data_IF_835068542452
#
_entry.id   IF_835068542452
#
_cell.length_a   1.000
_cell.length_b   1.000
_cell.length_c   1.000
_cell.angle_alpha   90.00
_cell.angle_beta   90.00
_cell.angle_gamma   90.00
#
_symmetry.space_group_name_H-M   'P 1'
#
loop_
_entity.id
_entity.type
_entity.pdbx_description
1 polymer ?
#
# COMPACT_ATOMS: atom_id res chain seq x y z
N UNK A 1 -20.30 -2.32 -5.66
CA UNK A 1 -20.84 -1.25 -5.71
C UNK A 1 -22.00 -1.07 -7.12
N UNK A 2 -22.85 -1.23 -7.04
CA UNK A 2 -23.45 -1.28 -8.17
C UNK A 2 -23.25 -0.11 -9.49
N UNK A 3 -23.04 1.12 -8.45
CA UNK A 3 -22.54 2.18 -9.82
C UNK A 3 -21.28 2.09 -9.91
N UNK A 4 -20.15 1.85 -9.37
CA UNK A 4 -18.62 2.01 -9.55
C UNK A 4 -18.34 0.32 -10.28
N UNK A 5 -19.01 -0.44 -9.76
CA UNK A 5 -18.36 -1.75 -10.44
C UNK A 5 -17.50 -2.16 -9.58
N UNK A 6 -16.88 -1.36 -8.76
CA UNK A 6 -14.87 -1.19 -8.32
C UNK A 6 -15.28 -2.30 -7.15
N UNK A 7 -16.32 -2.60 -6.15
CA UNK A 7 -16.43 -3.79 -5.51
C UNK A 7 -17.69 -4.75 -6.39
N UNK A 8 -16.88 -5.88 -6.15
CA UNK A 8 -18.00 -6.65 -6.52
C UNK A 8 -18.58 -7.63 -5.85
N UNK A 9 -18.56 -8.02 -4.38
CA UNK A 9 -18.98 -9.02 -2.93
C UNK A 9 -18.38 -8.23 -1.80
N UNK A 10 -19.83 -7.99 -0.73
CA UNK A 10 -19.00 -8.06 0.49
C UNK A 10 -19.97 -8.96 0.96
N UNK A 11 -19.40 -9.68 1.99
CA UNK A 11 -20.19 -10.16 3.12
C UNK A 11 -19.39 -10.49 4.46
N UNK A 12 -20.53 -10.73 5.61
CA UNK A 12 -19.81 -11.01 6.86
C UNK A 12 -19.14 -12.32 6.82
N UNK A 13 -18.31 -13.14 7.13
CA UNK A 13 -17.77 -14.09 7.30
C UNK A 13 -18.55 -14.50 9.04
N UNK A 14 -18.41 -16.17 8.90
CA UNK A 14 -19.25 -16.71 10.34
C UNK A 14 -18.19 -17.04 10.84
N UNK A 15 -17.73 -17.17 12.37
CA UNK A 15 -16.86 -17.41 13.45
C UNK A 15 -15.76 -16.13 13.52
N UNK A 16 -16.52 -14.82 13.61
CA UNK A 16 -15.73 -13.85 13.60
C UNK A 16 -15.59 -13.62 15.25
N UNK A 17 -15.96 -14.88 16.28
CA UNK A 17 -15.97 -14.42 17.58
C UNK A 17 -17.30 -12.85 17.76
N UNK A 18 -16.09 -12.63 19.11
CA UNK A 18 -16.96 -10.90 19.43
C UNK A 18 -16.22 -9.50 18.21
N UNK A 19 -15.09 -10.23 17.49
CA UNK A 19 -14.91 -8.92 16.51
C UNK A 19 -15.72 -9.47 15.30
N UNK A 20 -16.54 -8.38 14.39
CA UNK A 20 -16.77 -8.93 13.19
C UNK A 20 -16.13 -8.87 12.15
N UNK A 21 -15.64 -9.71 11.29
CA UNK A 21 -14.75 -9.65 10.51
C UNK A 21 -15.65 -9.64 8.65
N UNK A 22 -15.51 -8.71 7.70
CA UNK A 22 -16.06 -8.89 6.40
C UNK A 22 -14.98 -8.76 5.60
N UNK A 23 -15.66 -10.10 4.74
CA UNK A 23 -14.77 -10.23 3.40
C UNK A 23 -15.32 -9.00 2.38
N UNK A 24 -14.27 -8.63 1.61
CA UNK A 24 -14.42 -8.04 0.24
C UNK A 24 -13.83 -8.47 -0.76
N UNK A 25 -14.45 -8.29 -2.25
CA UNK A 25 -13.90 -8.69 -3.65
C UNK A 25 -13.97 -7.50 -4.59
N UNK A 26 -12.71 -7.38 -5.26
CA UNK A 26 -12.79 -6.63 -6.47
C UNK A 26 -11.92 -7.11 -7.55
N UNK A 27 -12.29 -6.53 -8.59
CA UNK A 27 -11.46 -7.14 -10.06
C UNK A 27 -10.72 -6.20 -9.99
N UNK A 28 -9.44 -5.87 -10.67
CA UNK A 28 -8.43 -5.62 -11.42
C UNK A 28 -8.03 -6.13 -12.91
N UNK A 29 -7.41 -5.43 -13.62
CA UNK A 29 -6.99 -5.93 -14.63
C UNK A 29 -5.44 -6.43 -14.39
N UNK A 30 -5.04 -7.88 -14.75
CA UNK A 30 -3.65 -7.69 -14.50
C UNK A 30 -3.63 -8.56 -16.05
N UNK A 31 -2.28 -7.97 -16.23
CA UNK A 31 -1.16 -8.74 -17.25
C UNK A 31 -0.26 -9.74 -17.00
N UNK A 32 -0.33 -10.94 -17.46
CA UNK A 32 1.07 -11.46 -17.50
C UNK A 32 0.81 -12.04 -18.77
N UNK A 33 2.25 -12.41 -19.32
CA UNK A 33 2.29 -13.04 -20.58
C UNK A 33 1.10 -11.89 -22.03
N UNK A 34 1.48 -11.13 -21.95
CA UNK A 34 0.60 -10.34 -23.05
C UNK A 34 -0.92 -10.74 -23.03
N UNK A 35 -1.24 -11.16 -22.52
CA UNK A 35 -3.12 -11.10 -22.46
C UNK A 35 -4.04 -10.77 -21.45
N UNK A 36 -4.97 -9.34 -21.58
CA UNK A 36 -5.32 -9.10 -20.11
C UNK A 36 -6.59 -10.38 -19.83
N UNK A 37 -5.92 -10.38 -18.27
CA UNK A 37 -6.73 -10.92 -17.66
C UNK A 37 -7.49 -10.87 -16.82
N UNK A 38 -8.49 -10.11 -15.99
CA UNK A 38 -9.22 -9.66 -14.76
C UNK A 38 -9.19 -10.97 -13.54
N UNK A 39 -8.20 -10.47 -12.50
CA UNK A 39 -7.78 -11.33 -11.10
C UNK A 39 -9.16 -10.56 -9.81
N UNK A 40 -9.49 -11.94 -9.44
CA UNK A 40 -10.39 -11.24 -8.70
C UNK A 40 -9.21 -11.18 -6.65
N UNK A 41 -9.30 -9.96 -6.35
CA UNK A 41 -8.52 -9.91 -5.30
C UNK A 41 -9.69 -10.03 -3.88
N UNK A 42 -9.00 -10.39 -2.99
CA UNK A 42 -9.52 -10.34 -1.56
C UNK A 42 -9.45 -9.96 -0.85
N UNK A 43 -9.92 -9.01 0.23
CA UNK A 43 -9.54 -7.80 1.60
C UNK A 43 -10.38 -8.15 2.55
N UNK A 44 -9.98 -7.67 3.34
CA UNK A 44 -10.86 -8.65 5.02
C UNK A 44 -10.49 -6.80 5.39
N UNK A 45 -11.41 -7.03 6.42
CA UNK A 45 -12.20 -5.55 7.07
C UNK A 45 -12.44 -5.82 8.40
N UNK A 46 -12.06 -5.82 9.73
CA UNK A 46 -12.78 -6.06 10.85
C UNK A 46 -12.45 -4.52 11.75
N UNK A 47 -13.56 -4.54 12.90
CA UNK A 47 -13.98 -3.50 13.68
C UNK A 47 -15.12 -4.09 14.92
N UNK A 48 -15.02 -3.16 15.60
CA UNK A 48 -16.08 -3.27 16.58
C UNK A 48 -17.56 -3.84 16.53
N UNK A 49 -17.89 -3.31 15.30
CA UNK A 49 -19.41 -3.77 14.86
C UNK A 49 -19.79 -4.14 13.19
N UNK A 50 -20.60 -4.64 13.23
CA UNK A 50 -21.01 -5.42 11.98
C UNK A 50 -20.75 -4.15 10.72
N UNK A 51 -21.24 -2.63 10.77
CA UNK A 51 -20.94 -1.78 10.15
C UNK A 51 -19.53 -1.35 10.05
N UNK A 52 -18.84 -1.32 11.21
CA UNK A 52 -17.18 -0.79 11.13
C UNK A 52 -16.41 -1.75 10.27
N UNK A 53 -16.60 -3.29 10.18
CA UNK A 53 -15.97 -4.34 9.81
C UNK A 53 -15.93 -3.95 7.76
N UNK A 54 -17.55 -3.48 7.87
CA UNK A 54 -18.12 -3.49 6.30
C UNK A 54 -17.44 -2.24 6.17
N UNK A 55 -17.32 -1.34 6.59
CA UNK A 55 -16.46 -0.11 6.17
C UNK A 55 -14.93 -0.47 5.82
N UNK A 56 -14.57 -0.90 6.64
CA UNK A 56 -13.27 -1.30 6.41
C UNK A 56 -13.32 -2.07 5.25
N UNK A 57 -13.55 -3.36 5.11
CA UNK A 57 -13.13 -4.11 4.01
C UNK A 57 -13.82 -3.61 2.47
N UNK A 58 -14.84 -2.80 2.41
CA UNK A 58 -14.69 -1.44 1.56
C UNK A 58 -14.09 -0.42 1.30
N UNK A 59 -13.35 -0.01 2.55
CA UNK A 59 -12.41 0.89 2.19
C UNK A 59 -10.70 -0.24 1.57
N UNK A 60 -11.11 -0.97 1.97
CA UNK A 60 -9.73 -1.74 1.61
C UNK A 60 -9.68 -1.72 0.01
N UNK A 61 -10.98 -2.43 0.11
CA UNK A 61 -10.83 -2.78 -1.43
C UNK A 61 -10.62 -1.51 -2.59
N UNK A 62 -11.17 -0.33 -1.71
CA UNK A 62 -10.91 0.91 -2.92
C UNK A 62 -10.32 1.46 -3.16
N UNK A 63 -9.14 1.28 -1.95
CA UNK A 63 -7.84 1.46 -1.74
C UNK A 63 -6.72 0.91 -2.58
N UNK A 64 -6.83 -0.93 -2.93
CA UNK A 64 -5.82 -1.50 -3.57
C UNK A 64 -6.62 -1.61 -4.97
N UNK A 65 -7.75 -1.40 -5.55
CA UNK A 65 -8.39 -0.66 -6.54
C UNK A 65 -7.56 0.19 -7.21
N UNK A 66 -7.61 1.48 -6.40
CA UNK A 66 -6.68 2.36 -6.80
C UNK A 66 -5.72 2.89 -6.90
N UNK A 67 -4.71 2.09 -6.05
CA UNK A 67 -3.32 1.85 -6.31
C UNK A 67 -2.81 0.99 -7.45
N UNK A 68 -3.80 0.37 -8.07
CA UNK A 68 -3.32 -0.44 -8.99
C UNK A 68 -3.30 0.16 -9.75
N UNK A 69 -2.59 -0.16 -11.37
CA UNK A 69 -2.19 0.73 -12.45
C UNK A 69 -3.37 0.57 -13.23
N UNK A 70 -4.08 1.44 -13.89
CA UNK A 70 -5.47 1.42 -14.66
C UNK A 70 -4.73 1.79 -16.60
N UNK A 71 -3.86 2.45 -16.39
CA UNK A 71 -3.64 3.14 -17.54
C UNK A 71 -3.38 4.46 -18.01
N UNK A 72 -4.26 5.31 -17.14
CA UNK A 72 -5.01 6.35 -17.46
C UNK A 72 -4.09 7.74 -16.11
N UNK A 73 -3.04 6.92 -15.62
CA UNK A 73 -2.84 7.93 -14.69
C UNK A 73 -1.54 8.45 -15.21
N UNK A 74 -1.45 9.92 -14.36
CA UNK A 74 -0.50 10.83 -15.04
C UNK A 74 0.43 10.35 -15.00
N UNK A 75 1.67 10.40 -16.48
CA UNK A 75 2.95 10.02 -16.41
C UNK A 75 3.89 10.74 -17.72
N UNK A 76 5.19 10.65 -17.51
CA UNK A 76 6.52 11.11 -17.57
C UNK A 76 7.14 10.22 -18.33
N UNK A 77 7.87 9.99 -19.50
CA UNK A 77 8.63 9.22 -19.63
C UNK A 77 9.87 10.01 -20.10
N UNK A 78 10.66 10.00 -19.11
CA UNK A 78 11.88 10.79 -19.29
C UNK A 78 13.32 11.05 -18.36
N UNK A 79 14.59 10.96 -18.25
CA UNK A 79 15.35 10.94 -17.49
C UNK A 79 15.18 11.82 -16.43
N UNK A 80 15.71 11.63 -15.21
CA UNK A 80 15.73 12.55 -13.76
C UNK A 80 15.65 13.95 -14.21
N UNK A 81 16.77 14.17 -14.91
CA UNK A 81 17.35 15.64 -14.82
C UNK A 81 16.44 16.36 -16.02
N UNK A 82 15.55 15.47 -16.85
CA UNK A 82 14.57 16.32 -17.74
C UNK A 82 13.55 16.92 -17.23
N UNK A 83 12.82 15.91 -15.83
CA UNK A 83 11.73 16.33 -15.46
C UNK A 83 11.62 17.96 -14.94
N UNK A 84 10.39 18.27 -14.84
CA UNK A 84 9.90 20.06 -14.24
C UNK A 84 10.24 19.90 -13.13
N UNK A 85 9.92 19.22 -12.46
CA UNK A 85 10.59 19.41 -10.67
C UNK A 85 11.20 18.01 -10.41
N UNK A 86 11.87 18.09 -9.46
CA UNK A 86 12.75 17.62 -8.82
C UNK A 86 12.18 16.12 -8.97
N UNK A 87 13.08 15.05 -9.05
CA UNK A 87 12.88 13.28 -8.48
C UNK A 87 13.02 12.88 -7.92
N UNK A 88 12.55 12.12 -6.76
CA UNK A 88 12.73 11.35 -5.89
C UNK A 88 13.37 9.92 -6.66
N UNK A 89 14.25 9.24 -6.94
CA UNK A 89 14.74 8.50 -7.47
C UNK A 89 14.85 6.89 -7.06
N UNK A 90 15.11 6.07 -7.93
CA UNK A 90 14.68 4.99 -7.00
C UNK A 90 15.45 3.97 -6.44
N UNK A 91 16.74 4.84 -6.47
CA UNK A 91 17.94 4.51 -5.47
C UNK A 91 17.39 5.48 -4.20
N UNK A 92 17.12 6.61 -4.23
CA UNK A 92 16.60 7.02 -2.71
C UNK A 92 15.36 6.19 -2.19
N UNK A 93 15.28 5.52 -3.33
CA UNK A 93 13.76 4.68 -2.46
C UNK A 93 14.29 2.83 -2.15
N UNK A 94 15.54 2.69 -3.00
CA UNK A 94 15.93 1.18 -2.50
C UNK A 94 17.56 1.65 -1.04
N UNK A 95 16.49 0.48 -0.22
CA UNK A 95 17.73 0.61 0.96
C UNK A 95 18.43 -0.70 1.35
N UNK A 96 18.71 -1.40 0.21
CA UNK A 96 19.54 -2.08 -0.19
C UNK A 96 20.81 -2.51 -0.25
N UNK A 97 21.82 -2.84 0.35
CA UNK A 97 23.43 -2.49 -0.12
C UNK A 97 23.60 -3.16 -1.22
N UNK A 98 25.05 -2.66 -1.73
CA UNK A 98 25.65 -3.18 -2.52
C UNK A 98 25.54 -4.87 -2.63
N UNK A 99 26.19 -5.18 -1.36
CA UNK A 99 25.97 -6.99 -1.03
C UNK A 99 24.48 -7.59 -1.37
N UNK A 100 24.12 -7.27 -0.95
CA UNK A 100 21.88 -7.65 -0.73
C UNK A 100 21.86 -7.43 -2.13
N UNK A 101 21.98 -6.43 -2.82
CA UNK A 101 21.65 -6.72 -4.23
C UNK A 101 22.30 -7.89 -5.04
N UNK A 102 23.86 -7.76 -4.79
CA UNK A 102 24.90 -8.74 -5.42
C UNK A 102 24.17 -9.99 -5.13
N UNK A 103 24.29 -10.68 -4.11
CA UNK A 103 23.45 -11.93 -3.49
C UNK A 103 21.61 -12.49 -3.65
N UNK A 104 21.24 -11.41 -4.41
CA UNK A 104 19.69 -11.41 -4.70
C UNK A 104 19.38 -12.36 -5.93
N UNK A 105 18.75 -13.18 -5.71
CA UNK A 105 17.79 -14.12 -6.07
C UNK A 105 17.00 -13.49 -7.48
N UNK A 106 16.66 -13.76 -8.71
CA UNK A 106 15.58 -13.52 -9.04
C UNK A 106 14.11 -13.52 -8.39
N UNK A 107 13.64 -12.46 -8.72
CA UNK A 107 12.14 -12.50 -8.35
C UNK A 107 12.30 -11.52 -6.62
N UNK A 108 13.28 -11.46 -6.13
CA UNK A 108 13.51 -11.03 -4.75
C UNK A 108 13.98 -9.30 -5.15
N UNK A 109 13.18 -8.40 -4.58
CA UNK A 109 13.05 -7.03 -4.02
C UNK A 109 14.55 -6.90 -4.77
N UNK A 110 15.80 -7.59 -3.44
CA UNK A 110 16.65 -6.61 -3.59
C UNK A 110 17.39 -6.86 -5.15
N UNK A 111 17.17 -8.14 -6.26
CA UNK A 111 17.31 -7.98 -7.54
C UNK A 111 17.00 -7.22 -8.50
N UNK A 112 16.19 -6.06 -8.21
CA UNK A 112 15.82 -5.06 -8.82
C UNK A 112 16.83 -4.34 -9.76
N UNK A 113 16.68 -3.91 -10.50
CA UNK A 113 17.90 -2.90 -11.68
C UNK A 113 18.45 -1.76 -11.00
N UNK A 114 19.75 -1.66 -11.14
CA UNK A 114 19.75 -0.71 -10.41
C UNK A 114 19.80 0.67 -10.78
N UNK A 115 19.44 1.76 -10.74
CA UNK A 115 18.87 2.57 -11.40
C UNK A 115 20.32 3.69 -12.05
N UNK A 116 19.72 3.80 -13.45
CA UNK A 116 20.78 4.69 -14.39
C UNK A 116 20.73 5.87 -14.99
N UNK A 117 21.00 7.29 -14.28
CA UNK A 117 20.26 8.55 -14.36
C UNK A 117 19.98 8.47 -15.46
N UNK A 118 20.59 7.94 -16.79
CA UNK A 118 21.05 8.59 -18.49
C UNK A 118 19.71 7.59 -19.21
N UNK A 119 19.04 6.74 -18.61
CA UNK A 119 18.22 5.90 -18.52
C UNK A 119 16.90 5.85 -18.32
N UNK A 120 15.59 6.68 -19.92
CA UNK A 120 14.94 7.42 -19.52
C UNK A 120 13.74 6.50 -18.97
N UNK A 121 12.81 6.87 -17.83
CA UNK A 121 12.25 5.66 -16.91
C UNK A 121 10.51 6.44 -16.94
N UNK A 122 9.92 6.22 -16.74
CA UNK A 122 7.80 6.66 -16.44
C UNK A 122 8.20 7.03 -14.87
N UNK A 123 7.61 8.49 -14.62
CA UNK A 123 7.43 9.40 -13.84
C UNK A 123 6.17 9.78 -13.37
N UNK A 124 5.59 9.35 -12.39
CA UNK A 124 4.37 10.06 -11.88
C UNK A 124 4.87 11.41 -11.08
N UNK A 125 3.81 12.28 -11.31
CA UNK A 125 3.64 13.36 -10.34
C UNK A 125 3.16 13.16 -9.25
N UNK A 126 3.92 13.40 -7.63
CA UNK A 126 3.44 13.58 -6.76
C UNK A 126 3.68 14.71 -5.69
N UNK A 127 2.98 14.75 -4.84
CA UNK A 127 3.28 16.19 -3.85
C UNK A 127 4.17 15.93 -2.53
N UNK A 128 4.78 16.33 -2.59
CA UNK A 128 5.82 16.48 -1.04
C UNK A 128 5.16 17.38 -0.14
N UNK A 129 4.49 16.46 1.07
CA UNK A 129 3.53 17.13 2.36
C UNK A 129 4.57 18.23 3.05
N UNK A 130 6.06 17.31 3.39
CA UNK A 130 7.12 17.94 4.08
C UNK A 130 7.77 18.96 3.10
N UNK A 131 7.72 19.33 1.65
CA UNK A 131 8.17 20.52 1.10
C UNK A 131 7.21 21.36 0.57
N UNK A 132 5.95 20.86 0.81
CA UNK A 132 4.89 21.74 -0.05
C UNK A 132 4.92 21.84 -1.45
N UNK A 133 5.45 20.74 -2.12
CA UNK A 133 6.12 21.33 -3.62
C UNK A 133 6.03 19.48 -4.66
N UNK A 134 5.55 19.87 -5.80
CA UNK A 134 5.89 18.83 -6.60
C UNK A 134 6.89 18.17 -6.79
N UNK A 135 7.05 16.82 -6.46
CA UNK A 135 7.75 15.66 -6.77
C UNK A 135 7.19 15.05 -7.95
N UNK A 136 8.75 14.05 -8.35
CA UNK A 136 8.31 13.18 -9.53
C UNK A 136 8.54 11.75 -9.04
N UNK A 137 7.91 10.24 -8.74
CA UNK A 137 8.61 9.14 -8.41
C UNK A 137 8.68 8.34 -9.42
N UNK A 138 9.29 7.47 -9.47
CA UNK A 138 8.60 5.94 -10.25
C UNK A 138 7.64 5.64 -10.57
N UNK A 139 6.97 5.58 -11.50
CA UNK A 139 6.16 5.26 -11.71
C UNK A 139 5.52 3.89 -10.96
N UNK A 140 6.27 2.52 -10.69
CA UNK A 140 6.56 1.34 -10.34
C UNK A 140 6.60 1.08 -8.88
N UNK A 141 6.66 2.50 -8.41
CA UNK A 141 6.65 2.56 -6.69
C UNK A 141 5.34 3.03 -6.13
N UNK A 142 5.03 3.76 -7.29
CA UNK A 142 3.43 4.06 -6.64
C UNK A 142 1.99 3.40 -6.96
N UNK A 143 2.16 2.74 -7.96
CA UNK A 143 1.74 1.88 -8.79
C UNK A 143 1.64 0.14 -8.97
N UNK A 144 0.77 -0.02 -8.18
CA UNK A 144 1.01 -1.87 -7.97
C UNK A 144 0.65 -2.23 -9.78
N UNK A 145 1.65 -3.50 -10.07
CA UNK A 145 1.34 -3.92 -11.26
C UNK A 145 1.65 -3.02 -12.92
N UNK A 146 2.86 -2.20 -12.44
CA UNK A 146 3.48 -1.31 -13.44
C UNK A 146 3.88 -2.05 -14.50
N UNK A 147 3.42 -1.37 -15.72
CA UNK A 147 3.81 -2.62 -16.78
C UNK A 147 6.00 -2.47 -16.79
N UNK A 148 6.13 -3.62 -17.72
CA UNK A 148 7.28 -3.15 -18.04
C UNK A 148 7.74 -2.37 -19.12
N UNK A 149 8.95 -2.07 -18.96
CA UNK A 149 10.21 -2.34 -17.87
C UNK A 149 10.47 -1.72 -17.03
N UNK A 150 9.39 -0.49 -16.76
CA UNK A 150 9.73 0.14 -15.72
C UNK A 150 9.49 -0.55 -14.33
N UNK A 151 8.47 -1.76 -14.00
CA UNK A 151 8.88 -2.36 -12.62
C UNK A 151 10.21 -3.06 -12.43
N UNK A 152 11.38 -3.11 -12.95
CA UNK A 152 12.29 -3.89 -12.86
C UNK A 152 13.33 -2.46 -12.08
N UNK A 153 12.57 -1.35 -11.86
CA UNK A 153 13.45 0.02 -11.40
C UNK A 153 13.08 -0.03 -9.81
N UNK A 154 11.87 0.32 -9.11
CA UNK A 154 11.41 0.15 -7.94
C UNK A 154 10.22 -0.65 -8.41
N UNK A 155 9.91 -0.95 -6.57
CA UNK A 155 8.80 -1.95 -6.55
C UNK A 155 7.56 -1.38 -5.69
N UNK A 156 6.27 -1.62 -6.08
CA UNK A 156 5.49 -1.33 -4.85
C UNK A 156 5.28 -1.87 -3.68
N UNK A 157 4.86 -0.81 -2.38
CA UNK A 157 4.58 -0.95 -1.72
C UNK A 157 3.07 -1.02 -1.47
N UNK A 158 2.40 -1.60 -0.58
CA UNK A 158 0.69 -0.75 0.03
C UNK A 158 0.95 0.37 1.08
N UNK A 159 2.60 -0.04 1.85
CA UNK A 159 2.68 1.07 3.21
C UNK A 159 2.45 2.18 2.63
N UNK A 160 1.49 3.01 3.63
CA UNK A 160 0.90 4.54 3.38
C UNK A 160 -0.51 4.61 2.48
N UNK A 161 -1.16 3.32 1.67
CA UNK A 161 -1.65 3.20 1.36
C UNK A 161 -2.80 3.62 2.09
N UNK A 162 -3.90 4.63 1.78
CA UNK A 162 -5.34 4.71 2.21
C UNK A 162 -6.66 4.86 1.45
N UNK A 163 -7.38 5.25 2.14
CA UNK A 163 -8.80 5.82 1.70
C UNK A 163 -9.55 6.13 2.93
N UNK A 164 -10.25 7.07 2.59
CA UNK A 164 -11.18 8.02 3.81
C UNK A 164 -12.32 8.50 2.75
N UNK A 165 -13.36 9.03 3.89
CA UNK A 165 -14.10 10.08 3.26
C UNK A 165 -14.00 11.39 2.66
N UNK A 166 -12.84 11.65 3.10
CA UNK A 166 -12.12 12.99 2.26
C UNK A 166 -10.33 13.02 2.22
N UNK A 167 -9.73 13.58 0.98
CA UNK A 167 -8.70 13.67 0.64
C UNK A 167 -7.67 13.60 1.83
N UNK A 168 -8.12 14.65 2.94
CA UNK A 168 -7.72 14.56 4.32
C UNK A 168 -7.59 13.28 5.42
N UNK A 169 -8.30 12.75 5.16
CA UNK A 169 -8.54 11.40 6.04
C UNK A 169 -7.62 10.16 5.67
N UNK A 170 -7.52 10.19 3.90
CA UNK A 170 -6.76 9.22 3.78
C UNK A 170 -5.48 9.57 3.61
N UNK A 171 -5.19 11.01 3.88
CA UNK A 171 -3.45 11.11 3.88
C UNK A 171 -2.98 11.00 5.23
N UNK A 172 -4.02 11.11 6.67
CA UNK A 172 -3.79 11.21 7.58
C UNK A 172 -3.58 9.49 7.96
N UNK A 173 -4.49 8.58 7.37
CA UNK A 173 -4.54 7.72 7.48
C UNK A 173 -3.40 6.82 6.88
N UNK A 174 -2.55 7.00 5.78
CA UNK A 174 -1.47 6.60 4.96
C UNK A 174 -0.08 6.96 6.18
N UNK A 175 -0.36 8.12 6.43
CA UNK A 175 1.07 8.67 6.92
C UNK A 175 0.49 8.15 8.12
N UNK A 176 0.01 7.78 9.39
CA UNK A 176 -0.30 6.48 10.33
C UNK A 176 0.35 5.20 9.96
N UNK A 177 -0.19 4.78 9.29
CA UNK A 177 0.36 3.61 8.57
C UNK A 177 1.79 3.66 8.39
N UNK A 178 2.30 4.74 7.91
CA UNK A 178 3.81 4.11 7.33
C UNK A 178 4.50 4.45 8.56
N UNK A 179 3.87 5.26 9.98
CA UNK A 179 5.28 5.43 11.17
C UNK A 179 4.64 3.55 11.90
N UNK A 180 3.40 3.24 11.57
CA UNK A 180 3.16 2.21 12.37
C UNK A 180 4.38 0.78 11.98
N UNK A 181 3.97 0.63 10.41
CA UNK A 181 5.17 -0.22 9.86
C UNK A 181 7.12 0.42 9.75
N UNK A 182 6.81 1.46 9.75
CA UNK A 182 8.43 1.45 10.60
C UNK A 182 8.80 1.30 11.78
N UNK A 183 7.69 1.61 12.91
CA UNK A 183 8.12 1.11 14.42
C UNK A 183 7.83 -0.44 14.24
N UNK A 184 6.97 -1.10 13.53
CA UNK A 184 7.08 -2.22 13.88
C UNK A 184 7.87 -3.30 13.28
N UNK A 185 8.55 -2.72 11.65
CA UNK A 185 9.77 -3.05 11.20
C UNK A 185 11.42 -2.64 12.48
N UNK A 186 11.19 -1.64 12.41
CA UNK A 186 12.65 -1.61 13.71
C UNK A 186 12.60 -2.37 15.12
N UNK A 187 11.29 -2.96 15.57
CA UNK A 187 11.29 -3.75 16.83
C UNK A 187 11.23 -5.22 15.80
N UNK A 188 10.83 -5.68 14.94
CA UNK A 188 10.90 -6.89 14.50
C UNK A 188 12.01 -7.31 14.17
N UNK A 189 12.78 -6.52 13.36
CA UNK A 189 14.00 -7.12 12.57
C UNK A 189 15.57 -6.68 13.28
N UNK A 190 14.86 -5.41 14.65
CA UNK A 190 15.71 -5.62 15.21
C UNK A 190 16.08 -6.52 16.58
N UNK A 191 14.82 -7.62 16.93
CA UNK A 191 14.41 -8.08 17.79
C UNK A 191 14.50 -7.02 19.16
N UNK A 192 14.24 -6.21 19.31
CA UNK A 192 13.85 -5.45 20.42
C UNK A 192 13.01 -6.10 21.26
N UNK A 193 13.48 -5.93 22.44
CA UNK A 193 12.55 -6.44 23.49
C UNK A 193 11.93 -5.14 24.13
N UNK A 194 10.27 -5.12 23.98
CA UNK A 194 9.42 -4.00 24.67
C UNK A 194 8.84 -4.11 25.83
N UNK A 195 8.49 -3.42 26.61
CA UNK A 195 7.87 -3.68 27.75
C UNK A 195 6.36 -4.11 27.63
N UNK A 196 5.68 -5.37 28.25
CA UNK A 196 4.27 -5.34 28.37
C UNK A 196 3.33 -3.86 28.65
N UNK A 197 2.79 -3.94 27.52
CA UNK A 197 1.63 -2.27 27.63
C UNK A 197 0.73 -2.69 28.69
N UNK A 198 0.74 -2.10 29.62
CA UNK A 198 -0.27 -1.65 30.54
C UNK A 198 -1.35 -0.78 30.57
N UNK A 199 -1.91 -1.48 30.41
CA UNK A 199 -3.69 -0.95 30.16
C UNK A 199 -4.14 -0.69 31.34
N UNK A 200 -4.49 0.66 31.66
CA UNK A 200 -5.32 1.67 32.82
C UNK A 200 -6.72 0.16 32.61
N UNK A 201 -6.95 0.28 33.97
CA UNK A 201 -8.45 -0.72 34.15
C UNK A 201 -9.62 -0.80 33.66
N UNK A 202 -10.11 1.28 33.42
CA UNK A 202 -10.95 1.46 32.48
C UNK A 202 -10.74 1.06 31.18
N UNK A 203 -9.63 1.01 30.36
CA UNK A 203 -9.81 0.86 29.29
C UNK A 203 -9.46 -1.27 28.81
N UNK A 204 -9.06 -1.87 30.31
CA UNK A 204 -9.07 -3.39 30.00
C UNK A 204 -11.22 -3.63 29.86
N UNK A 205 -12.04 -3.19 31.07
CA UNK A 205 -13.20 -3.18 31.11
C UNK A 205 -14.08 -2.73 29.77
N UNK A 206 -13.34 -1.60 28.92
CA UNK A 206 -14.29 -1.15 27.70
C UNK A 206 -13.78 -1.91 26.66
N UNK A 207 -12.21 -3.16 26.86
CA UNK A 207 -12.63 -3.96 25.65
C UNK A 207 -12.76 -5.34 26.23
N UNK A 208 -13.17 -5.82 26.89
CA UNK A 208 -14.08 -6.79 27.44
C UNK A 208 -15.17 -6.81 27.22
N UNK A 209 -15.80 -5.11 27.65
CA UNK A 209 -16.73 -4.85 26.74
C UNK A 209 -17.38 -4.88 25.59
N UNK A 210 -16.52 -4.65 24.64
CA UNK A 210 -16.70 -4.29 23.61
C UNK A 210 -16.13 -5.68 22.59
N UNK A 211 -15.05 -6.63 22.98
CA UNK A 211 -15.07 -8.17 22.78
C UNK A 211 -15.76 -9.35 23.38
N UNK A 212 -16.51 -8.86 24.27
CA UNK A 212 -17.45 -10.00 25.16
C UNK A 212 -16.59 -10.80 25.86
N UNK A 213 -16.99 -11.50 26.75
CA UNK A 213 -16.28 -12.11 27.50
C UNK A 213 -15.69 -13.50 26.62
N UNK A 214 -14.55 -13.91 27.23
CA UNK A 214 -13.54 -15.41 26.47
C UNK A 214 -14.19 -16.35 26.10
#
# INVERSE_FOLDING_TARGET
SRLTGVVADVRLLPGGGAMPVHHSQFFRPWRSDGAPRIQAQSCLGKGASEAQSCASALCVAVERYAAAWQGDEAMLLARAAELPAPAITPDMLSFFSAEQRASARPGERAAQRAYDPQTPQAWTPAWSLTENALRYLPLAACYADAPAPWADFAGWSSNGCASGNCREEAILQGLLEVIERDAVAIWWYNMISRPQARCAAAAQARAAQALGPD
#
